data_IF_772924418320
#
_entry.id   IF_772924418320
#
_cell.length_a   1.000
_cell.length_b   1.000
_cell.length_c   1.000
_cell.angle_alpha   90.00
_cell.angle_beta   90.00
_cell.angle_gamma   90.00
#
_symmetry.space_group_name_H-M   'P 1'
#
loop_
_entity.id
_entity.type
_entity.pdbx_description
1 polymer ?
#
# COMPACT_ATOMS: atom_id res chain seq x y z
N UNK A 1 -65.54 -1.25 -19.23
CA UNK A 1 -65.85 -0.37 -18.18
C UNK A 1 -64.52 -0.21 -16.99
N UNK A 2 -63.60 0.84 -17.21
CA UNK A 2 -63.27 2.16 -16.28
C UNK A 2 -62.79 1.22 -15.21
N UNK A 3 -61.62 1.41 -14.88
CA UNK A 3 -60.60 3.14 -14.74
C UNK A 3 -60.84 3.76 -13.49
N UNK A 4 -60.14 4.30 -13.12
CA UNK A 4 -59.49 5.72 -11.52
C UNK A 4 -60.50 5.75 -10.84
N UNK A 5 -60.01 5.91 -9.71
CA UNK A 5 -58.54 6.53 -8.82
C UNK A 5 -58.44 6.27 -7.97
N UNK A 6 -56.88 6.47 -7.25
CA UNK A 6 -56.36 7.91 -7.05
C UNK A 6 -55.24 7.58 -6.49
N UNK A 7 -54.43 7.03 -6.75
CA UNK A 7 -53.18 7.29 -5.54
C UNK A 7 -51.87 8.12 -6.69
N UNK A 8 -52.07 9.47 -7.22
CA UNK A 8 -51.12 9.65 -8.32
C UNK A 8 -49.90 9.86 -7.77
N UNK A 9 -48.92 9.86 -8.15
CA UNK A 9 -47.97 10.36 -8.40
C UNK A 9 -46.44 11.00 -7.28
N UNK A 10 -45.96 10.83 -6.91
CA UNK A 10 -44.68 11.50 -6.88
C UNK A 10 -43.54 10.96 -7.17
N UNK A 11 -42.44 10.75 -7.85
CA UNK A 11 -41.14 10.71 -8.09
C UNK A 11 -40.54 12.06 -7.94
N UNK A 12 -39.39 11.56 -7.11
CA UNK A 12 -38.64 12.37 -6.14
C UNK A 12 -37.47 11.57 -6.29
N UNK A 13 -36.32 11.17 -7.22
CA UNK A 13 -35.35 10.96 -7.73
C UNK A 13 -34.20 11.77 -6.67
N UNK A 14 -34.15 11.82 -5.74
CA UNK A 14 -33.19 12.24 -4.86
C UNK A 14 -31.70 11.91 -5.37
N UNK A 15 -30.52 12.31 -5.86
CA UNK A 15 -29.85 12.50 -6.22
C UNK A 15 -28.62 11.88 -5.28
N UNK A 16 -27.74 11.42 -5.64
CA UNK A 16 -26.57 11.09 -4.86
C UNK A 16 -26.01 11.79 -3.31
N UNK A 17 -25.98 10.89 -2.37
CA UNK A 17 -25.58 11.41 -1.44
C UNK A 17 -24.66 10.15 -0.58
N UNK A 18 -23.79 9.55 -1.36
CA UNK A 18 -23.03 8.45 -0.45
C UNK A 18 -22.56 9.33 0.53
N UNK A 19 -23.20 9.01 1.72
CA UNK A 19 -23.18 9.68 3.07
C UNK A 19 -21.59 9.01 3.48
N UNK A 20 -20.20 9.73 3.35
CA UNK A 20 -18.95 9.41 3.48
C UNK A 20 -19.15 8.83 5.58
N UNK A 21 -19.48 8.13 5.47
CA UNK A 21 -19.65 7.30 6.79
C UNK A 21 -18.02 7.26 7.26
N UNK A 22 -17.49 8.19 8.12
CA UNK A 22 -16.25 8.66 9.03
C UNK A 22 -15.54 6.84 9.11
N UNK A 23 -14.59 6.72 8.24
CA UNK A 23 -13.96 5.22 8.51
C UNK A 23 -13.62 5.04 9.85
N UNK A 24 -14.08 4.64 10.86
CA UNK A 24 -13.52 4.16 12.19
C UNK A 24 -12.56 2.85 11.49
N UNK A 25 -11.00 3.47 12.19
CA UNK A 25 -10.01 2.53 11.32
C UNK A 25 -10.59 0.76 11.96
N UNK A 26 -10.64 0.50 10.76
CA UNK A 26 -11.12 -1.29 11.02
C UNK A 26 -9.93 -1.83 12.09
N UNK A 27 -11.11 -2.56 13.15
CA UNK A 27 -9.92 -3.15 14.31
C UNK A 27 -8.86 -3.92 13.22
N UNK A 28 -9.15 -4.67 12.18
CA UNK A 28 -7.68 -5.19 11.47
C UNK A 28 -6.76 -4.11 10.81
N UNK A 29 -6.98 -2.96 10.81
CA UNK A 29 -6.24 -1.74 9.61
C UNK A 29 -5.24 -1.35 11.54
N UNK A 30 -5.69 -1.72 12.51
CA UNK A 30 -4.70 -1.59 13.58
C UNK A 30 -4.35 -2.43 14.24
N UNK A 31 -4.72 -3.54 13.94
CA UNK A 31 -3.89 -5.36 14.57
C UNK A 31 -2.84 -5.05 13.80
N UNK A 32 -3.19 -4.54 12.58
CA UNK A 32 -1.86 -4.85 11.37
C UNK A 32 -0.61 -4.22 11.80
N UNK A 33 -0.99 -2.38 11.79
CA UNK A 33 0.29 -1.16 12.53
C UNK A 33 0.52 -1.90 13.71
N UNK A 34 -0.09 -2.56 14.86
CA UNK A 34 0.60 -2.79 15.69
C UNK A 34 1.47 -3.81 15.47
N UNK A 35 1.64 -4.61 15.14
CA UNK A 35 2.60 -5.94 14.51
C UNK A 35 3.80 -5.17 13.63
N UNK A 36 3.83 -4.33 13.16
CA UNK A 36 4.64 -3.64 12.01
C UNK A 36 5.79 -2.80 12.85
N UNK A 37 5.08 -2.35 14.06
CA UNK A 37 5.92 -1.74 14.55
C UNK A 37 6.97 -2.30 15.78
N UNK A 38 6.06 -3.18 16.13
CA UNK A 38 6.94 -4.28 17.20
C UNK A 38 7.95 -4.65 16.21
N UNK A 39 7.58 -5.50 15.35
CA UNK A 39 8.72 -6.15 14.53
C UNK A 39 9.68 -4.65 13.77
N UNK A 40 9.62 -3.82 13.94
CA UNK A 40 10.37 -2.89 13.71
C UNK A 40 11.41 -2.70 14.42
N UNK A 41 10.58 -2.39 15.95
CA UNK A 41 11.12 -2.18 17.04
C UNK A 41 12.58 -2.83 17.20
N UNK A 42 12.43 -4.32 17.38
CA UNK A 42 13.00 -5.26 17.57
C UNK A 42 14.05 -5.72 16.21
N UNK A 43 13.76 -5.00 14.65
CA UNK A 43 14.68 -4.87 14.46
C UNK A 43 16.39 -4.76 13.90
N UNK A 44 17.00 -5.38 13.43
CA UNK A 44 18.66 -5.23 13.31
C UNK A 44 19.47 -6.00 11.67
N UNK A 45 18.67 -6.88 11.05
CA UNK A 45 18.85 -6.91 9.69
C UNK A 45 17.88 -7.82 8.88
N UNK A 46 17.98 -8.04 7.84
CA UNK A 46 16.68 -8.46 7.17
C UNK A 46 16.57 -10.30 7.68
N UNK A 47 15.17 -10.36 7.73
CA UNK A 47 15.73 -11.63 8.26
C UNK A 47 15.46 -12.77 7.09
N UNK A 48 15.53 -14.08 7.41
CA UNK A 48 15.55 -15.20 6.13
C UNK A 48 14.28 -14.88 5.26
N UNK A 49 13.62 -14.97 4.10
CA UNK A 49 12.52 -14.87 3.27
C UNK A 49 12.86 -16.52 2.76
N UNK A 50 11.90 -17.27 3.04
CA UNK A 50 11.86 -18.46 2.74
C UNK A 50 11.51 -18.68 0.47
N UNK A 51 10.93 -16.99 -0.09
CA UNK A 51 10.62 -16.98 -1.21
C UNK A 51 11.87 -17.22 -1.73
N UNK A 52 13.43 -16.56 -1.27
CA UNK A 52 14.69 -16.52 -1.77
C UNK A 52 15.65 -16.97 -0.97
N UNK A 53 15.79 -18.93 -1.02
CA UNK A 53 16.51 -19.45 -0.20
C UNK A 53 17.94 -19.54 -0.45
N UNK A 54 18.02 -18.88 -1.82
CA UNK A 54 19.44 -19.43 -2.64
C UNK A 54 20.47 -18.59 -2.19
N UNK A 55 21.78 -18.23 -2.51
CA UNK A 55 22.84 -17.08 -2.35
C UNK A 55 22.56 -16.32 -2.87
N UNK A 56 21.85 -16.36 -4.27
CA UNK A 56 22.20 -14.81 -4.90
C UNK A 56 20.53 -14.10 -4.28
N UNK A 57 21.15 -13.16 -3.68
CA UNK A 57 19.56 -12.50 -3.04
C UNK A 57 19.67 -10.93 -3.86
N UNK A 58 19.55 -11.07 -5.28
CA UNK A 58 19.66 -9.82 -6.38
C UNK A 58 17.85 -9.92 -6.38
N UNK A 59 17.01 -10.89 -6.42
CA UNK A 59 15.60 -10.90 -5.97
C UNK A 59 14.95 -10.40 -5.07
N UNK A 60 15.52 -10.63 -3.92
CA UNK A 60 15.05 -10.30 -2.40
C UNK A 60 15.12 -9.11 -2.46
N UNK A 61 16.58 -8.28 -2.69
CA UNK A 61 16.60 -7.19 -3.06
C UNK A 61 15.90 -6.07 -3.62
N UNK A 62 15.92 -6.69 -4.67
CA UNK A 62 14.92 -5.58 -5.83
C UNK A 62 13.23 -6.09 -5.47
N UNK A 63 12.88 -7.13 -4.82
CA UNK A 63 11.40 -7.18 -4.82
C UNK A 63 10.99 -6.50 -3.50
N UNK A 64 12.10 -6.01 -2.91
CA UNK A 64 11.39 -4.95 -1.29
C UNK A 64 11.85 -3.89 -1.90
N UNK A 65 13.01 -3.50 -3.05
CA UNK A 65 12.92 -2.27 -3.25
C UNK A 65 11.22 -2.11 -4.09
N UNK A 66 10.89 -2.65 -4.60
CA UNK A 66 9.30 -2.64 -5.55
C UNK A 66 8.35 -2.90 -4.73
N UNK A 67 8.21 -3.29 -3.51
CA UNK A 67 7.18 -3.36 -2.58
C UNK A 67 7.23 -1.98 -1.73
N UNK A 68 8.56 -1.41 -1.41
CA UNK A 68 8.08 0.01 -0.64
C UNK A 68 7.64 1.14 -1.48
N UNK A 69 8.19 1.23 -2.78
CA UNK A 69 7.58 2.43 -3.55
C UNK A 69 6.06 1.76 -4.06
N UNK A 70 5.69 0.53 -4.43
CA UNK A 70 4.19 0.41 -4.38
C UNK A 70 3.49 0.54 -3.34
N UNK A 71 4.19 0.50 -2.04
CA UNK A 71 3.39 0.24 -1.20
C UNK A 71 3.30 1.87 -0.71
N UNK A 72 4.10 2.79 -0.47
CA UNK A 72 3.88 3.83 -0.56
C UNK A 72 3.35 4.98 -1.61
N UNK A 73 2.85 4.25 -2.37
CA UNK A 73 2.09 4.93 -3.75
C UNK A 73 0.77 4.80 -3.45
N UNK A 74 0.28 3.46 -3.05
CA UNK A 74 -0.40 2.91 -2.94
C UNK A 74 -1.58 3.59 -1.61
N UNK A 75 -0.68 3.74 -0.29
CA UNK A 75 -1.28 4.46 0.72
C UNK A 75 -1.26 5.97 0.46
N UNK A 76 -0.22 6.87 -0.05
CA UNK A 76 -0.55 7.84 -0.28
C UNK A 76 -1.45 8.48 -0.94
N UNK A 77 -1.65 7.72 -2.30
CA UNK A 77 -2.76 7.99 -3.10
C UNK A 77 -4.12 7.68 -2.27
N UNK A 78 -4.12 6.87 -0.86
CA UNK A 78 -5.72 6.70 -0.60
C UNK A 78 -5.34 7.43 0.67
N UNK A 79 -4.71 9.02 1.07
CA UNK A 79 -4.09 9.74 1.94
C UNK A 79 -4.01 8.88 3.52
N UNK A 80 -3.30 7.44 3.77
CA UNK A 80 -3.45 6.80 4.62
C UNK A 80 -1.71 6.81 4.77
N UNK A 81 -1.50 6.40 6.02
CA UNK A 81 -0.20 6.42 6.79
C UNK A 81 0.91 5.35 6.34
N UNK A 82 2.15 5.71 6.22
CA UNK A 82 2.88 4.83 5.03
C UNK A 82 3.48 4.10 6.28
N UNK A 83 3.54 4.22 7.41
CA UNK A 83 4.36 4.01 8.37
C UNK A 83 4.22 2.43 8.48
N UNK A 84 3.29 1.11 7.63
CA UNK A 84 3.04 0.07 6.96
C UNK A 84 4.39 -0.57 6.35
N UNK A 85 4.80 0.32 5.12
CA UNK A 85 5.39 0.31 4.31
C UNK A 85 7.25 0.31 4.64
N UNK A 86 7.17 0.99 5.77
CA UNK A 86 8.42 0.98 6.80
C UNK A 86 9.15 -0.33 6.86
N UNK A 87 8.49 -1.21 7.25
CA UNK A 87 9.33 -2.59 6.83
C UNK A 87 10.43 -3.19 5.92
N UNK A 88 9.37 -2.81 4.53
CA UNK A 88 10.24 -3.01 3.47
C UNK A 88 11.53 -1.85 3.17
N UNK A 89 11.24 -0.79 3.73
CA UNK A 89 12.27 0.14 3.37
C UNK A 89 13.60 -0.55 4.52
N UNK A 90 13.40 -0.86 5.76
CA UNK A 90 14.39 -1.29 6.45
C UNK A 90 15.06 -2.76 6.07
N UNK A 91 14.36 -3.41 5.23
CA UNK A 91 15.02 -5.11 4.27
C UNK A 91 15.49 -5.04 2.97
N UNK A 92 15.34 -3.91 2.15
CA UNK A 92 15.86 -3.51 1.08
C UNK A 92 17.04 -2.45 1.43
N UNK A 93 17.05 -1.21 2.69
CA UNK A 93 18.71 -1.23 2.74
C UNK A 93 19.42 -2.10 3.53
N UNK A 94 18.43 -3.01 3.74
CA UNK A 94 20.06 -4.04 4.56
C UNK A 94 20.51 -4.91 3.32
N UNK A 95 19.69 -5.36 2.36
CA UNK A 95 20.11 -5.99 1.39
C UNK A 95 20.65 -5.80 0.20
N UNK A 96 20.46 -4.59 -0.42
CA UNK A 96 20.43 -4.15 -1.53
C UNK A 96 22.17 -2.76 -1.56
N UNK A 97 22.98 -3.77 -2.37
CA UNK A 97 23.76 -2.42 -2.22
C UNK A 97 23.42 -1.04 -3.13
N UNK A 98 24.26 -0.23 -2.29
CA UNK A 98 23.82 1.20 -2.12
C UNK A 98 23.85 1.72 -3.53
N UNK A 99 24.72 1.25 -4.43
CA UNK A 99 24.97 1.62 -6.03
C UNK A 99 23.81 2.17 -6.73
N UNK A 100 23.30 0.17 -6.70
CA UNK A 100 21.98 -0.05 -6.90
C UNK A 100 20.48 0.54 -6.63
N UNK A 101 20.41 0.89 -5.45
CA UNK A 101 19.40 2.09 -4.91
C UNK A 101 19.60 3.16 -5.47
N UNK A 102 20.59 4.09 -5.37
CA UNK A 102 21.05 5.22 -5.73
C UNK A 102 20.38 5.32 -7.51
N UNK A 103 21.30 4.26 -8.06
CA UNK A 103 20.64 4.17 -9.98
C UNK A 103 19.09 4.24 -9.87
N UNK A 104 18.56 3.22 -9.07
CA UNK A 104 17.28 3.10 -8.96
C UNK A 104 16.31 4.30 -8.69
N UNK A 105 16.68 4.91 -7.34
CA UNK A 105 15.94 6.17 -6.86
C UNK A 105 16.16 7.27 -8.18
N UNK A 106 17.54 7.70 -8.77
CA UNK A 106 17.90 8.39 -10.17
C UNK A 106 17.00 8.12 -11.16
N UNK A 107 16.77 6.54 -11.46
CA UNK A 107 16.10 6.84 -12.54
C UNK A 107 14.39 6.88 -12.27
N UNK A 108 13.78 6.44 -10.86
CA UNK A 108 12.64 7.14 -10.40
C UNK A 108 12.59 8.31 -10.45
N UNK A 109 13.39 9.54 -10.30
CA UNK A 109 13.08 10.90 -10.06
C UNK A 109 12.97 10.33 -12.19
N UNK A 110 14.27 10.77 -12.66
CA UNK A 110 14.11 11.09 -14.15
C UNK A 110 12.71 10.70 -14.81
N UNK A 111 11.72 9.18 -14.32
CA UNK A 111 11.11 8.86 -15.29
C UNK A 111 11.01 7.01 -15.91
N UNK A 112 12.57 7.22 -16.19
CA UNK A 112 13.16 6.31 -16.68
C UNK A 112 13.10 4.77 -16.13
N UNK A 113 12.83 4.71 -14.71
CA UNK A 113 12.57 2.87 -14.06
C UNK A 113 12.28 2.12 -14.36
N UNK A 114 12.61 0.41 -15.21
CA UNK A 114 11.86 0.06 -16.18
C UNK A 114 10.77 -0.73 -15.16
N UNK A 115 10.87 -0.53 -13.76
CA UNK A 115 10.08 -1.57 -12.70
C UNK A 115 8.64 -1.08 -12.94
N UNK A 116 7.67 -1.56 -13.26
CA UNK A 116 5.69 -1.04 -12.40
C UNK A 116 6.75 -1.16 -11.07
N UNK A 117 5.54 0.64 -10.85
CA UNK A 117 5.54 1.02 -8.98
C UNK A 117 4.21 1.18 -9.17
#
# INVERSE_FOLDING_TARGET
MLFVHLFSQHALRVSGSRLRLRRILSLQDLQLKMSHEEKLKNYRTAPFDARFPNTNQTRNCYQNYLDYHRCNKALTAKNKDPAPCEWYHRVYKSLCPIAWVQKWDDQLEAGTFAGKI
#
